data_IF_629367026761
#
_entry.id   IF_629367026761
#
_cell.length_a   1.000
_cell.length_b   1.000
_cell.length_c   1.000
_cell.angle_alpha   90.00
_cell.angle_beta   90.00
_cell.angle_gamma   90.00
#
_symmetry.space_group_name_H-M   'P 1'
#
loop_
_entity.id
_entity.type
_entity.pdbx_description
1 polymer ?
#
# COMPACT_ATOMS: atom_id res chain seq x y z
N UNK A 1 12.23 -22.03 -7.99
CA UNK A 1 12.87 -20.83 -7.23
C UNK A 1 12.10 -20.16 -5.99
N UNK A 2 12.69 -19.91 -5.31
CA UNK A 2 12.40 -19.29 -4.34
C UNK A 2 12.51 -17.51 -4.47
N UNK A 3 11.13 -16.64 -5.44
CA UNK A 3 11.26 -15.35 -5.71
C UNK A 3 10.67 -14.62 -4.87
N UNK A 4 11.61 -13.72 -4.27
CA UNK A 4 10.43 -12.21 -3.57
C UNK A 4 10.51 -11.43 -3.98
N UNK A 5 9.17 -10.99 -4.31
CA UNK A 5 9.14 -9.73 -5.01
C UNK A 5 9.16 -8.52 -3.69
N UNK A 6 9.69 -7.68 -4.37
CA UNK A 6 9.90 -6.09 -3.70
C UNK A 6 8.80 -5.28 -4.02
N UNK A 7 8.28 -4.39 -3.46
CA UNK A 7 7.21 -3.87 -3.63
C UNK A 7 7.24 -2.28 -3.42
N UNK A 8 6.93 -1.53 -4.58
CA UNK A 8 7.15 0.08 -4.29
C UNK A 8 5.61 0.64 -4.68
N UNK A 9 5.12 1.07 -3.17
CA UNK A 9 3.40 1.39 -4.23
C UNK A 9 3.70 3.04 -3.44
N UNK A 10 2.80 3.70 -4.11
CA UNK A 10 1.97 4.83 -3.55
C UNK A 10 0.55 4.98 -3.89
N UNK A 11 -0.09 4.63 -2.72
CA UNK A 11 -1.68 5.47 -2.65
C UNK A 11 -1.73 6.62 -2.85
N UNK A 12 -2.36 7.42 -3.91
CA UNK A 12 -2.15 8.91 -3.52
C UNK A 12 -4.08 8.85 -3.69
N UNK A 13 -4.59 9.69 -3.09
CA UNK A 13 -5.84 10.03 -2.56
C UNK A 13 -6.40 11.34 -3.16
N UNK A 14 -7.15 11.17 -4.76
CA UNK A 14 -7.85 12.26 -5.71
C UNK A 14 -8.79 12.83 -4.99
N UNK A 15 -9.36 12.29 -4.22
CA UNK A 15 -11.01 12.61 -4.12
C UNK A 15 -11.47 12.43 -2.42
N UNK A 16 -12.67 12.43 -1.89
CA UNK A 16 -13.37 12.42 -0.70
C UNK A 16 -12.37 12.90 0.39
N UNK A 17 -12.22 12.72 1.66
CA UNK A 17 -11.73 13.04 3.08
C UNK A 17 -10.14 13.72 2.62
N UNK A 18 -9.67 12.41 2.40
CA UNK A 18 -8.05 12.68 2.14
C UNK A 18 -7.46 13.05 1.23
N UNK A 19 -8.23 14.05 0.43
CA UNK A 19 -8.01 14.38 -1.16
C UNK A 19 -6.83 14.97 -1.13
N UNK A 20 -5.77 15.07 -2.18
CA UNK A 20 -4.77 15.31 -1.96
C UNK A 20 -3.50 14.94 -1.42
N UNK A 21 -3.93 13.86 0.01
CA UNK A 21 -2.68 13.26 0.25
C UNK A 21 -1.85 11.71 -0.15
N UNK A 22 -1.12 11.47 0.53
CA UNK A 22 -0.71 9.70 -0.14
C UNK A 22 -0.95 8.81 1.17
N UNK A 23 -0.34 7.79 0.91
CA UNK A 23 0.61 6.56 1.82
C UNK A 23 1.90 6.00 0.79
N UNK A 24 2.86 5.96 1.49
CA UNK A 24 3.76 4.79 0.56
C UNK A 24 3.61 3.48 1.27
N UNK A 25 4.27 2.74 0.82
CA UNK A 25 4.30 1.32 1.20
C UNK A 25 5.65 0.87 0.76
N UNK A 26 6.35 0.39 1.10
CA UNK A 26 7.72 -0.18 0.75
C UNK A 26 7.84 -1.78 1.97
N UNK A 27 8.17 -2.85 0.90
CA UNK A 27 8.65 -3.96 1.31
C UNK A 27 9.08 -4.84 0.62
N UNK A 28 9.65 -6.01 1.07
CA UNK A 28 10.15 -7.12 0.57
C UNK A 28 9.88 -8.19 0.74
N UNK A 29 8.42 -8.85 -0.08
CA UNK A 29 7.90 -10.48 0.52
C UNK A 29 6.54 -9.80 0.42
N UNK A 30 5.09 -11.06 0.35
CA UNK A 30 3.97 -11.29 0.59
C UNK A 30 3.88 -11.39 1.89
N UNK A 31 2.46 -11.11 2.42
CA UNK A 31 1.74 -10.43 2.66
C UNK A 31 1.32 -9.01 3.37
N UNK A 32 2.51 -8.94 4.66
CA UNK A 32 1.88 -8.07 5.03
C UNK A 32 2.77 -7.16 4.83
N UNK A 33 2.81 -5.69 3.90
CA UNK A 33 4.00 -4.92 3.47
C UNK A 33 3.54 -3.36 4.20
N UNK A 34 4.46 -2.90 4.74
CA UNK A 34 5.01 -2.24 5.70
C UNK A 34 4.85 -0.49 5.21
N UNK A 35 4.03 0.09 6.07
CA UNK A 35 3.68 1.74 5.24
C UNK A 35 4.51 2.32 5.88
N UNK A 36 5.38 3.06 5.39
CA UNK A 36 6.72 3.60 5.75
C UNK A 36 6.49 5.24 5.92
N UNK A 37 5.77 5.57 5.11
CA UNK A 37 5.19 7.25 5.59
C UNK A 37 3.82 7.73 4.52
N UNK A 38 3.75 8.70 4.53
CA UNK A 38 2.48 9.47 3.92
C UNK A 38 2.81 10.66 3.79
N UNK A 39 2.02 11.86 3.26
CA UNK A 39 1.51 12.96 2.87
C UNK A 39 0.36 13.41 2.87
N UNK A 40 0.49 14.94 3.18
CA UNK A 40 -0.72 16.09 3.86
C UNK A 40 -1.55 15.18 4.70
N UNK A 41 -2.77 14.88 5.04
CA UNK A 41 -3.36 13.96 6.20
C UNK A 41 -2.55 13.27 6.56
N UNK A 42 -1.25 11.96 6.07
CA UNK A 42 -1.07 11.08 6.25
C UNK A 42 0.50 11.24 6.95
N UNK A 43 0.93 12.55 7.33
CA UNK A 43 1.88 13.10 7.44
C UNK A 43 2.73 12.21 8.72
N UNK A 44 3.39 11.50 8.75
CA UNK A 44 4.40 11.11 9.71
C UNK A 44 3.62 9.34 10.05
N UNK A 45 2.60 8.94 8.97
CA UNK A 45 1.77 7.80 9.09
C UNK A 45 3.11 6.34 9.04
N UNK A 46 2.26 5.65 10.23
CA UNK A 46 3.32 4.58 9.83
C UNK A 46 2.35 3.36 10.45
N UNK A 47 2.66 2.08 9.60
CA UNK A 47 1.47 1.24 9.70
C UNK A 47 1.87 -0.43 8.73
N UNK A 48 0.63 -0.73 8.28
CA UNK A 48 0.64 -2.20 7.62
C UNK A 48 -0.50 -1.98 6.18
N UNK A 49 0.40 -2.62 4.86
CA UNK A 49 -0.62 -2.63 3.90
C UNK A 49 -0.82 -4.26 4.17
N UNK A 50 -2.42 -4.39 3.73
CA UNK A 50 -2.34 -6.04 3.49
C UNK A 50 -2.72 -6.63 2.32
N UNK A 51 -2.18 -7.23 1.41
CA UNK A 51 -1.71 -7.64 0.02
C UNK A 51 -2.55 -8.94 0.08
N UNK A 52 -3.69 -8.89 -0.95
CA UNK A 52 -4.80 -9.68 -0.87
C UNK A 52 -5.15 -9.59 -2.37
N UNK A 53 -4.33 -10.90 -3.62
CA UNK A 53 -4.98 -10.87 -4.77
C UNK A 53 -5.86 -11.71 -5.11
N UNK A 54 -6.76 -11.57 -5.50
CA UNK A 54 -8.11 -11.33 -5.56
C UNK A 54 -7.95 -12.54 -7.33
N UNK A 55 -7.51 -11.59 -8.08
CA UNK A 55 -7.61 -12.25 -9.26
C UNK A 55 -6.15 -12.22 -9.86
N UNK A 56 -5.00 -12.91 -10.55
CA UNK A 56 -3.83 -12.96 -10.86
C UNK A 56 -3.84 -14.04 -12.04
N UNK A 57 -3.99 -13.54 -13.54
CA UNK A 57 -3.64 -14.36 -14.91
C UNK A 57 -2.56 -13.27 -15.49
N UNK A 58 -2.21 -14.00 -16.75
CA UNK A 58 -1.27 -13.58 -17.27
C UNK A 58 -1.04 -12.27 -17.30
N UNK A 59 -2.51 -11.66 -17.87
CA UNK A 59 -2.63 -9.91 -18.17
C UNK A 59 -3.06 -8.95 -17.64
N UNK A 60 -3.57 -9.58 -16.55
CA UNK A 60 -4.36 -8.69 -15.08
C UNK A 60 -3.74 -9.49 -14.09
N UNK A 61 -3.92 -8.20 -13.02
CA UNK A 61 -4.07 -8.14 -11.89
C UNK A 61 -4.97 -7.48 -11.12
N UNK A 62 -5.87 -8.12 -10.22
CA UNK A 62 -6.29 -7.49 -9.42
C UNK A 62 -6.45 -7.88 -7.67
N UNK A 63 -6.27 -6.80 -7.01
CA UNK A 63 -5.84 -7.48 -5.83
C UNK A 63 -6.31 -6.23 -4.69
N UNK A 64 -6.60 -6.95 -3.54
CA UNK A 64 -7.33 -5.57 -2.83
C UNK A 64 -6.40 -5.20 -1.41
N UNK A 65 -6.19 -3.90 -1.22
CA UNK A 65 -5.13 -3.96 -0.42
C UNK A 65 -6.10 -3.25 0.90
N UNK A 66 -6.25 -3.91 2.36
CA UNK A 66 -5.81 -3.22 3.41
C UNK A 66 -5.67 -2.63 4.41
N UNK A 67 -5.30 -1.43 4.36
CA UNK A 67 -4.30 -0.44 4.86
C UNK A 67 -4.94 -0.06 6.12
N UNK A 68 -4.03 -0.56 7.10
CA UNK A 68 -4.00 0.39 8.61
C UNK A 68 -3.06 1.48 9.05
N UNK A 69 -3.30 2.39 9.36
CA UNK A 69 -2.11 3.04 9.35
C UNK A 69 -2.80 4.19 10.77
N UNK A 70 -1.29 4.54 11.44
CA UNK A 70 -1.50 5.96 12.44
C UNK A 70 -0.81 6.78 11.97
N UNK A 71 -1.79 7.99 11.79
CA UNK A 71 -1.23 9.37 11.67
C UNK A 71 -1.58 10.63 12.51
N UNK A 72 -1.16 11.81 12.42
CA UNK A 72 -1.47 12.60 13.08
C UNK A 72 -2.31 14.06 12.95
#
# INVERSE_FOLDING_TARGET
MNASSTEYLDFGFNTGKFNGSSLSVFSRGEPDLAVVGGRGQFMMATGVAQFNPILVNATNTIAEFNVTVIHY
#
